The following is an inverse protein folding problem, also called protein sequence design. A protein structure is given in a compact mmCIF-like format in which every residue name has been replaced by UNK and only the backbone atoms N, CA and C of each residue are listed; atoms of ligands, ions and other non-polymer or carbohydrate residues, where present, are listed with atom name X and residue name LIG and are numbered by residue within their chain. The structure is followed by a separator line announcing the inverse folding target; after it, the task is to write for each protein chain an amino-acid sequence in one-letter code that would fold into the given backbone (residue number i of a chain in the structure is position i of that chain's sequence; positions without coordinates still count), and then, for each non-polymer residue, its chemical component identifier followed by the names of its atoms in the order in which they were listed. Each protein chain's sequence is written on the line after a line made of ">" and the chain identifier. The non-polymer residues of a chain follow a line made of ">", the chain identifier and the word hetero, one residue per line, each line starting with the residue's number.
data_IF_502084723139
#
_entry.id   IF_502084723139
#
_cell.length_a   1.000
_cell.length_b   1.000
_cell.length_c   1.000
_cell.angle_alpha   90.00
_cell.angle_beta   90.00
_cell.angle_gamma   90.00
#
_symmetry.space_group_name_H-M   'P 1'
#
loop_
_entity.id
_entity.type
_entity.pdbx_description
1 polymer ?
#
# COMPACT_ATOMS: atom_id res chain seq x y z
N UNK A 1 10.60 19.46 -8.64
CA UNK A 1 10.63 17.69 -8.75
C UNK A 1 8.95 17.31 -9.03
N UNK A 2 8.63 17.28 -10.22
CA UNK A 2 7.57 16.66 -11.01
C UNK A 2 6.55 15.83 -10.13
N UNK A 3 5.24 15.75 -10.16
CA UNK A 3 4.41 14.95 -9.56
C UNK A 3 4.35 13.51 -9.77
N UNK A 4 5.32 13.43 -10.70
CA UNK A 4 5.94 11.36 -11.06
C UNK A 4 6.77 11.04 -9.86
N UNK A 5 7.42 11.93 -8.87
CA UNK A 5 8.13 11.01 -8.16
C UNK A 5 7.87 11.27 -6.83
N UNK A 6 6.30 11.18 -6.42
CA UNK A 6 6.34 11.75 -5.19
C UNK A 6 5.51 10.43 -4.36
N UNK A 7 5.68 9.28 -4.88
CA UNK A 7 5.29 7.92 -4.70
C UNK A 7 6.49 7.33 -4.71
N UNK A 8 7.98 7.69 -5.17
CA UNK A 8 9.32 7.07 -5.21
C UNK A 8 9.81 7.03 -3.96
N UNK A 9 10.15 6.37 -2.72
CA UNK A 9 10.67 6.19 -1.48
C UNK A 9 12.20 6.70 -1.89
N UNK A 10 12.94 7.06 -1.08
CA UNK A 10 14.38 7.85 -0.71
C UNK A 10 15.11 6.07 -1.50
N UNK A 11 15.10 5.11 -1.15
CA UNK A 11 15.98 3.89 -1.75
C UNK A 11 15.66 4.00 -3.17
N UNK A 12 14.91 4.15 -3.96
CA UNK A 12 14.22 3.92 -5.00
C UNK A 12 14.82 5.12 -5.87
N UNK A 13 14.95 6.31 -5.28
CA UNK A 13 15.85 7.32 -5.59
C UNK A 13 17.45 7.42 -5.80
N UNK A 14 17.76 6.63 -5.08
CA UNK A 14 18.81 6.00 -4.73
C UNK A 14 19.64 5.29 -5.71
N UNK A 15 18.91 4.44 -5.66
CA UNK A 15 19.46 3.25 -6.78
C UNK A 15 19.32 3.49 -8.53
N UNK A 16 17.83 4.22 -8.61
CA UNK A 16 18.24 5.19 -9.79
C UNK A 16 19.16 5.94 -9.91
N UNK A 17 19.68 6.95 -9.52
CA UNK A 17 21.00 7.70 -9.29
C UNK A 17 22.22 6.81 -9.34
N UNK A 18 22.06 5.91 -8.80
CA UNK A 18 23.24 4.81 -9.15
C UNK A 18 23.50 4.30 -10.16
N UNK A 19 22.38 3.72 -11.06
CA UNK A 19 22.20 3.02 -12.32
C UNK A 19 22.12 4.49 -13.28
N UNK A 20 22.54 5.86 -13.08
CA UNK A 20 22.90 6.75 -14.06
C UNK A 20 24.61 6.91 -13.92
N UNK A 21 25.09 6.68 -13.15
CA UNK A 21 26.68 6.37 -12.79
C UNK A 21 26.63 7.76 -11.57
N UNK A 22 25.38 8.27 -11.09
CA UNK A 22 25.51 9.40 -10.11
C UNK A 22 26.19 8.96 -8.76
N UNK A 23 27.38 9.40 -8.39
CA UNK A 23 28.05 8.93 -6.77
C UNK A 23 27.06 9.70 -6.09
N UNK A 24 25.57 9.58 -5.67
CA UNK A 24 25.16 10.34 -4.80
C UNK A 24 24.82 9.83 -3.06
N UNK A 25 26.04 10.39 -2.21
CA UNK A 25 25.60 10.18 -0.78
C UNK A 25 24.04 9.65 -0.51
N UNK A 26 23.91 9.19 0.06
CA UNK A 26 22.39 8.28 0.47
C UNK A 26 21.39 9.04 1.26
N UNK A 27 23.00 9.74 2.72
CA UNK A 27 22.06 10.87 3.37
C UNK A 27 21.76 12.40 2.60
N UNK A 28 22.55 12.70 2.08
CA UNK A 28 22.31 13.68 1.10
C UNK A 28 20.66 13.79 0.40
N UNK A 29 20.48 12.44 -0.21
CA UNK A 29 19.07 12.28 -0.93
C UNK A 29 17.66 12.19 0.23
N UNK A 30 18.42 12.03 1.50
CA UNK A 30 17.44 11.30 2.57
C UNK A 30 17.06 13.41 3.07
N UNK A 31 17.78 13.73 3.26
CA UNK A 31 17.68 15.27 3.50
C UNK A 31 17.07 16.27 2.60
N UNK A 32 17.22 15.83 1.20
CA UNK A 32 16.41 16.49 0.18
C UNK A 32 15.17 16.36 -0.01
N UNK A 33 14.71 15.09 0.41
CA UNK A 33 13.28 14.26 -0.03
C UNK A 33 12.61 14.82 1.51
N UNK A 34 13.35 14.87 2.49
CA UNK A 34 12.96 15.76 3.80
C UNK A 34 12.25 16.71 3.76
N UNK A 35 13.15 17.64 2.77
CA UNK A 35 13.40 19.24 2.50
C UNK A 35 11.44 18.91 1.37
N UNK A 36 11.58 18.88 0.62
CA UNK A 36 10.58 18.30 -0.10
C UNK A 36 9.53 18.04 0.06
N UNK A 37 9.62 17.21 1.39
CA UNK A 37 7.93 16.92 2.03
C UNK A 37 7.17 16.13 1.12
N UNK A 38 8.33 15.24 0.43
CA UNK A 38 7.98 13.63 -0.51
C UNK A 38 7.56 12.95 0.88
N UNK A 39 6.83 13.10 1.58
CA UNK A 39 6.76 11.99 2.37
C UNK A 39 5.15 11.45 2.68
N UNK A 40 4.83 10.62 1.15
CA UNK A 40 3.40 10.44 1.38
C UNK A 40 3.04 9.59 3.07
N UNK A 41 1.62 11.28 3.39
CA UNK A 41 0.93 10.57 4.73
C UNK A 41 0.18 9.39 4.16
N UNK A 42 1.09 8.32 5.40
CA UNK A 42 0.25 6.68 5.47
C UNK A 42 -1.24 7.07 5.73
N UNK A 43 -2.35 6.76 4.67
CA UNK A 43 -3.49 6.81 4.97
C UNK A 43 -3.50 5.62 5.60
N UNK A 44 -3.88 5.44 6.84
CA UNK A 44 -3.53 4.32 7.76
C UNK A 44 -5.21 3.61 7.27
N UNK A 45 -5.29 2.48 7.32
CA UNK A 45 -6.90 1.67 6.76
C UNK A 45 -8.01 2.02 7.63
N UNK A 46 -8.92 2.99 7.43
CA UNK A 46 -10.26 2.89 8.49
C UNK A 46 -10.19 1.69 9.10
N UNK A 47 -10.49 1.28 10.24
CA UNK A 47 -11.68 0.16 10.62
C UNK A 47 -12.72 0.28 10.41
N UNK A 48 -13.13 -0.85 9.08
CA UNK A 48 -14.27 -1.01 9.10
C UNK A 48 -14.89 -1.79 10.58
N UNK A 49 -16.33 -0.94 10.41
CA UNK A 49 -16.96 -1.66 12.05
C UNK A 49 -17.05 -2.87 11.88
N UNK A 50 -16.75 -3.54 12.83
CA UNK A 50 -17.56 -5.10 13.15
C UNK A 50 -18.44 -5.71 12.56
N UNK A 51 -18.79 -6.61 11.39
CA UNK A 51 -19.63 -6.87 10.76
C UNK A 51 -20.34 -7.69 11.79
N UNK A 52 -21.63 -7.72 11.91
CA UNK A 52 -23.02 -8.27 12.84
C UNK A 52 -22.96 -9.27 12.33
N UNK A 53 -22.43 -10.77 13.00
CA UNK A 53 -22.29 -11.82 12.69
C UNK A 53 -23.57 -12.30 12.25
N UNK A 54 -24.35 -12.70 11.04
CA UNK A 54 -25.20 -13.38 10.80
C UNK A 54 -25.34 -14.50 10.94
N UNK A 55 -25.59 -15.46 11.71
CA UNK A 55 -25.94 -17.18 12.18
C UNK A 55 -26.21 -17.31 10.70
N UNK A 56 -25.21 -18.39 10.23
CA UNK A 56 -25.83 -18.87 8.73
C UNK A 56 -26.94 -20.20 9.14
N UNK A 57 -27.67 -20.58 8.57
CA UNK A 57 -28.85 -21.36 8.36
C UNK A 57 -28.55 -22.34 8.83
N UNK A 58 -28.19 -23.46 9.56
CA UNK A 58 -28.22 -25.08 9.59
C UNK A 58 -28.97 -25.86 8.17
N UNK A 59 -27.84 -26.25 7.24
CA UNK A 59 -28.74 -27.14 6.65
C UNK A 59 -29.51 -28.22 7.23
N UNK A 60 -30.99 -28.12 6.43
CA UNK A 60 -31.49 -29.87 7.23
C UNK A 60 -31.28 -31.04 6.35
N UNK A 61 -30.96 -31.02 5.15
CA UNK A 61 -31.31 -31.66 4.11
C UNK A 61 -29.35 -31.47 3.60
N UNK A 62 -28.83 -32.84 2.96
CA UNK A 62 -27.73 -32.59 2.28
C UNK A 62 -27.83 -32.53 0.57
N UNK A 63 -26.65 -31.30 0.31
CA UNK A 63 -26.24 -30.36 -0.75
C UNK A 63 -27.20 -28.73 -0.84
N UNK A 64 -28.22 -28.46 0.89
CA UNK A 64 -28.63 -27.20 0.99
C UNK A 64 -28.28 -25.89 1.00
N UNK A 65 -26.67 -26.18 1.52
CA UNK A 65 -25.69 -25.17 1.67
C UNK A 65 -25.12 -24.67 0.63
N UNK A 66 -24.66 -25.40 -0.46
CA UNK A 66 -24.03 -25.30 -1.41
C UNK A 66 -24.31 -25.32 -2.96
N UNK A 67 -25.93 -25.37 -3.25
CA UNK A 67 -26.56 -25.72 -4.64
C UNK A 67 -26.31 -23.96 -4.74
N UNK A 68 -25.58 -24.09 -6.02
CA UNK A 68 -25.49 -22.95 -7.06
C UNK A 68 -26.83 -22.49 -7.64
N UNK A 69 -27.82 -21.73 -7.88
CA UNK A 69 -28.90 -21.36 -8.25
C UNK A 69 -28.63 -21.75 -9.60
N UNK A 70 -29.49 -22.80 -10.50
CA UNK A 70 -29.53 -22.27 -11.79
C UNK A 70 -31.33 -21.84 -12.32
#
# INVERSE_FOLDING_TARGET
>A
MDRRYKQWGVLKIYRRLRKQGELVNHKRIRRLYRKLGLGLRRRTKKRLPDAVSKPLTKATACNQCCRAAL
#
